data_IF_427325950807
#
_entry.id   IF_427325950807
#
_cell.length_a   1.000
_cell.length_b   1.000
_cell.length_c   1.000
_cell.angle_alpha   90.00
_cell.angle_beta   90.00
_cell.angle_gamma   90.00
#
_symmetry.space_group_name_H-M   'P 1'
#
loop_
_entity.id
_entity.type
_entity.pdbx_description
1 polymer ?
#
# COMPACT_ATOMS: atom_id res chain seq x y z
N UNK A 1 -0.29 -20.06 25.58
CA UNK A 1 0.87 -20.90 24.99
C UNK A 1 2.33 -19.99 24.96
N UNK A 2 3.09 -20.20 24.25
CA UNK A 2 4.64 -19.45 24.79
C UNK A 2 4.81 -18.34 23.77
N UNK A 3 4.32 -17.51 23.39
CA UNK A 3 4.91 -16.34 22.58
C UNK A 3 6.26 -15.86 22.80
N UNK A 4 6.96 -16.13 22.00
CA UNK A 4 8.63 -16.04 22.44
C UNK A 4 9.03 -14.94 22.01
N UNK A 5 8.19 -13.93 21.20
CA UNK A 5 8.99 -12.64 20.96
C UNK A 5 8.16 -10.97 22.06
N UNK A 6 6.90 -11.94 23.10
CA UNK A 6 6.43 -11.27 23.97
C UNK A 6 7.79 -11.43 25.76
N UNK A 7 7.75 -12.88 25.40
CA UNK A 7 8.99 -13.34 26.71
C UNK A 7 10.21 -12.44 26.30
N UNK A 8 10.78 -12.28 25.16
CA UNK A 8 12.17 -11.69 24.82
C UNK A 8 12.07 -10.07 25.36
N UNK A 9 10.82 -9.33 25.17
CA UNK A 9 10.83 -7.75 24.96
C UNK A 9 10.16 -8.00 26.55
N UNK A 10 9.70 -8.55 27.52
CA UNK A 10 9.95 -8.79 28.67
C UNK A 10 11.30 -8.42 29.21
N UNK A 11 12.14 -9.43 28.71
CA UNK A 11 13.30 -9.41 29.95
C UNK A 11 14.20 -8.62 29.17
N UNK A 12 14.12 -7.59 27.94
CA UNK A 12 15.21 -6.58 27.56
C UNK A 12 14.52 -5.77 26.98
N UNK A 13 14.63 -4.46 26.85
CA UNK A 13 14.12 -3.42 26.67
C UNK A 13 15.32 -2.75 25.00
N UNK A 14 14.80 -3.26 23.76
CA UNK A 14 15.16 -2.90 22.66
C UNK A 14 14.49 -1.47 21.85
N UNK A 15 15.43 -0.98 21.71
CA UNK A 15 15.15 0.25 20.89
C UNK A 15 14.93 0.57 19.74
N UNK A 16 15.23 -0.60 19.18
CA UNK A 16 14.68 -0.94 17.32
C UNK A 16 13.00 -1.62 17.34
N UNK A 17 12.71 -1.90 18.68
CA UNK A 17 11.36 -2.62 18.81
C UNK A 17 11.03 -4.11 18.80
N UNK A 18 10.38 -4.33 18.37
CA UNK A 18 9.36 -6.38 18.98
C UNK A 18 9.51 -7.09 17.61
N UNK A 19 10.08 -6.16 16.61
CA UNK A 19 10.08 -6.59 15.39
C UNK A 19 11.57 -7.12 14.82
N UNK A 20 12.48 -6.52 15.07
CA UNK A 20 13.85 -7.38 15.41
C UNK A 20 13.63 -8.91 15.82
N UNK A 21 12.71 -8.61 16.86
CA UNK A 21 12.89 -9.90 17.36
C UNK A 21 12.06 -11.05 16.04
N UNK A 22 10.97 -10.66 15.91
CA UNK A 22 10.07 -11.00 14.78
C UNK A 22 11.28 -11.53 14.07
N UNK A 23 11.99 -11.01 13.16
CA UNK A 23 13.09 -10.68 11.71
C UNK A 23 13.87 -11.79 12.46
N UNK A 24 15.01 -11.62 13.43
CA UNK A 24 15.89 -12.47 13.98
C UNK A 24 15.79 -14.39 13.97
N UNK A 25 14.13 -14.17 14.73
CA UNK A 25 13.38 -15.57 14.71
C UNK A 25 12.79 -16.12 13.23
N UNK A 26 12.61 -15.09 12.47
CA UNK A 26 12.12 -15.56 10.77
C UNK A 26 13.47 -15.84 10.35
N UNK A 27 14.20 -15.06 10.24
CA UNK A 27 15.82 -15.36 9.52
C UNK A 27 16.12 -17.03 9.67
N UNK A 28 16.22 -17.44 11.22
CA UNK A 28 16.68 -18.28 11.55
C UNK A 28 15.68 -19.37 11.37
N UNK A 29 14.78 -19.52 11.19
CA UNK A 29 13.54 -20.27 10.72
C UNK A 29 14.11 -20.62 9.21
N UNK A 30 13.90 -19.41 8.27
CA UNK A 30 14.40 -19.39 6.80
C UNK A 30 15.58 -19.82 6.25
N UNK A 31 16.79 -19.87 7.24
CA UNK A 31 17.88 -20.23 6.91
C UNK A 31 18.43 -20.68 8.47
N UNK A 32 18.36 -22.30 8.49
CA UNK A 32 19.04 -22.64 9.45
C UNK A 32 19.96 -22.78 9.11
N UNK A 33 21.26 -22.88 10.29
CA UNK A 33 22.87 -22.78 10.37
C UNK A 33 23.20 -20.76 10.19
N UNK A 34 22.02 -19.92 10.02
CA UNK A 34 22.39 -19.01 9.78
C UNK A 34 23.65 -18.39 10.99
N UNK A 35 24.58 -17.69 10.70
CA UNK A 35 25.48 -16.76 11.85
C UNK A 35 25.18 -15.54 12.40
N UNK A 36 25.59 -15.94 13.78
CA UNK A 36 25.15 -14.38 14.45
C UNK A 36 25.69 -12.53 13.45
N UNK A 37 26.84 -12.55 12.86
CA UNK A 37 27.25 -11.75 12.47
C UNK A 37 25.67 -11.41 11.07
N UNK A 38 25.73 -12.73 10.56
CA UNK A 38 24.42 -12.97 8.94
C UNK A 38 23.58 -12.09 9.62
N UNK A 39 22.87 -12.36 11.08
CA UNK A 39 21.55 -11.79 11.95
C UNK A 39 21.77 -10.93 11.87
N UNK A 40 22.57 -10.35 12.16
CA UNK A 40 22.99 -8.77 12.72
C UNK A 40 22.64 -7.74 11.83
N UNK A 41 23.53 -8.45 10.25
CA UNK A 41 23.41 -8.05 8.95
C UNK A 41 22.23 -8.14 8.65
N UNK A 42 21.00 -9.00 8.52
CA UNK A 42 19.46 -8.88 8.22
C UNK A 42 18.90 -8.15 8.93
N UNK A 43 18.84 -7.95 10.39
CA UNK A 43 18.46 -7.10 11.03
C UNK A 43 18.60 -5.77 11.36
N UNK A 44 19.74 -5.53 10.90
CA UNK A 44 20.71 -4.18 11.14
C UNK A 44 20.97 -3.50 12.12
N UNK A 45 20.95 -4.92 12.90
CA UNK A 45 21.71 -4.66 14.52
C UNK A 45 23.14 -4.74 15.10
N UNK A 46 23.55 -3.97 15.49
CA UNK A 46 24.89 -4.43 16.08
C UNK A 46 25.02 -5.39 16.58
N UNK A 47 26.42 -6.04 16.11
CA UNK A 47 26.24 -7.70 16.40
C UNK A 47 26.27 -7.84 18.18
N UNK A 48 26.62 -7.62 18.56
CA UNK A 48 26.38 -7.51 20.27
C UNK A 48 24.58 -7.18 20.74
N UNK A 49 24.05 -6.54 20.10
CA UNK A 49 22.91 -6.78 19.93
C UNK A 49 21.98 -8.29 19.76
N UNK A 50 22.44 -8.25 18.50
CA UNK A 50 21.69 -9.52 17.80
C UNK A 50 21.95 -10.93 18.46
N UNK A 51 23.30 -10.47 19.22
CA UNK A 51 24.06 -11.89 19.89
C UNK A 51 22.73 -11.86 21.32
N UNK A 52 22.57 -10.74 22.25
CA UNK A 52 21.88 -10.88 23.43
C UNK A 52 20.21 -11.45 23.10
N UNK A 53 19.73 -11.08 21.68
CA UNK A 53 18.33 -10.93 21.04
C UNK A 53 18.29 -12.72 21.45
N UNK A 54 19.50 -12.93 20.70
CA UNK A 54 19.63 -14.28 20.29
C UNK A 54 19.88 -15.33 21.77
N UNK A 55 20.24 -14.85 22.35
CA UNK A 55 20.62 -15.42 23.80
C UNK A 55 19.66 -15.61 24.43
N UNK A 56 18.15 -14.86 24.62
CA UNK A 56 17.34 -14.79 25.17
C UNK A 56 16.37 -15.68 24.46
N UNK A 57 16.47 -16.12 22.75
CA UNK A 57 15.52 -16.67 22.01
C UNK A 57 16.08 -18.33 21.94
N UNK A 58 17.54 -18.71 22.73
CA UNK A 58 17.52 -19.89 22.76
C UNK A 58 17.64 -19.77 24.62
N UNK A 59 17.35 -19.10 25.55
CA UNK A 59 17.05 -19.35 26.58
C UNK A 59 15.36 -19.77 27.10
N UNK A 60 14.48 -19.06 25.80
CA UNK A 60 13.13 -19.64 25.98
C UNK A 60 12.62 -20.53 25.61
N UNK A 61 13.90 -21.56 24.57
CA UNK A 61 13.29 -22.71 23.41
C UNK A 61 13.58 -22.58 22.02
N UNK A 62 12.80 -21.05 21.59
CA UNK A 62 13.25 -21.17 20.34
C UNK A 62 13.81 -21.19 19.51
N UNK A 63 15.01 -20.99 19.56
CA UNK A 63 16.42 -21.16 18.94
C UNK A 63 17.42 -22.05 19.71
N UNK A 64 18.09 -22.47 18.97
CA UNK A 64 19.71 -23.84 19.15
C UNK A 64 20.96 -22.84 18.40
N UNK A 65 22.11 -23.46 19.34
CA UNK A 65 23.21 -22.89 18.46
C UNK A 65 23.98 -24.48 18.24
N UNK A 66 24.50 -24.60 17.39
CA UNK A 66 25.11 -25.46 16.44
C UNK A 66 26.21 -24.88 15.40
N UNK A 67 26.10 -25.20 14.73
CA UNK A 67 27.16 -25.32 12.74
C UNK A 67 26.29 -24.09 12.53
N UNK A 68 25.59 -23.07 13.57
CA UNK A 68 25.37 -21.94 13.43
C UNK A 68 23.96 -21.94 13.86
N UNK A 69 23.32 -21.01 13.91
CA UNK A 69 21.69 -20.85 14.40
C UNK A 69 20.46 -21.08 13.78
N UNK A 70 19.58 -21.82 14.30
CA UNK A 70 18.47 -22.30 13.77
C UNK A 70 17.12 -22.66 14.96
N UNK A 71 16.24 -22.72 14.26
CA UNK A 71 14.77 -22.85 15.25
C UNK A 71 14.61 -24.24 15.46
N UNK A 72 14.64 -24.51 17.03
CA UNK A 72 14.31 -25.32 17.65
C UNK A 72 12.72 -26.29 16.95
N UNK A 73 12.58 -27.75 16.78
CA UNK A 73 11.21 -28.00 16.43
C UNK A 73 10.30 -27.32 17.15
N UNK A 74 10.11 -27.41 18.76
CA UNK A 74 9.13 -26.35 18.70
C UNK A 74 8.99 -24.76 18.50
N UNK A 75 10.14 -24.14 18.27
CA UNK A 75 10.39 -22.47 17.49
C UNK A 75 9.46 -22.78 16.23
N UNK A 76 10.33 -23.57 15.29
CA UNK A 76 9.75 -24.20 14.03
C UNK A 76 8.22 -24.51 14.10
N UNK A 77 7.27 -24.94 14.53
CA UNK A 77 6.33 -25.37 14.98
C UNK A 77 5.54 -24.37 15.10
N UNK A 78 6.00 -23.19 15.94
CA UNK A 78 5.02 -22.20 16.33
C UNK A 78 5.25 -20.95 15.46
N UNK A 79 6.03 -20.83 14.69
CA UNK A 79 6.12 -20.11 13.50
C UNK A 79 5.23 -20.67 12.48
N UNK A 80 5.09 -21.71 12.17
CA UNK A 80 4.55 -22.44 11.21
C UNK A 80 2.86 -21.69 11.24
N UNK A 81 2.33 -22.43 12.96
CA UNK A 81 1.05 -22.19 12.95
C UNK A 81 0.92 -20.62 13.52
N UNK A 82 1.62 -20.19 14.61
CA UNK A 82 1.26 -18.85 14.67
C UNK A 82 1.15 -17.71 13.65
N UNK A 83 2.47 -17.61 12.97
CA UNK A 83 2.82 -16.41 11.83
C UNK A 83 2.61 -17.31 10.53
N UNK A 84 1.81 -18.35 10.23
CA UNK A 84 1.14 -18.92 9.21
C UNK A 84 2.04 -19.40 8.15
N UNK A 85 3.47 -19.84 8.77
CA UNK A 85 4.26 -20.40 7.50
C UNK A 85 4.38 -21.50 7.41
N UNK A 86 3.06 -22.34 7.66
CA UNK A 86 2.85 -23.54 7.31
C UNK A 86 2.92 -23.52 5.97
N UNK A 87 3.40 -24.61 5.28
CA UNK A 87 3.02 -25.04 3.68
C UNK A 87 4.02 -24.00 2.90
N UNK A 88 5.14 -22.73 3.45
CA UNK A 88 5.63 -21.97 3.01
C UNK A 88 6.19 -22.63 1.77
N UNK A 89 6.05 -22.44 0.22
CA UNK A 89 7.47 -22.40 -0.43
C UNK A 89 8.27 -21.70 -0.10
N UNK A 90 9.54 -21.90 0.80
CA UNK A 90 10.38 -21.47 0.67
C UNK A 90 11.38 -21.51 -0.31
N UNK A 91 11.50 -21.73 -1.54
CA UNK A 91 12.65 -21.81 -2.67
C UNK A 91 11.52 -20.57 -3.30
N UNK A 92 10.99 -20.58 -3.40
CA UNK A 92 10.29 -19.19 -4.39
C UNK A 92 9.88 -18.25 -3.44
N UNK A 93 9.88 -18.00 -1.72
CA UNK A 93 10.11 -16.79 -1.10
C UNK A 93 11.61 -16.20 -1.09
N UNK A 94 12.66 -17.60 -1.09
CA UNK A 94 13.98 -17.00 -1.04
C UNK A 94 14.48 -16.05 -2.52
N UNK A 95 13.44 -16.86 -3.54
CA UNK A 95 14.10 -16.33 -4.42
C UNK A 95 13.31 -14.80 -5.06
N UNK A 96 12.01 -14.72 -4.47
CA UNK A 96 11.60 -13.46 -4.33
C UNK A 96 12.34 -12.37 -3.49
N UNK A 97 13.05 -12.69 -2.81
CA UNK A 97 13.80 -11.65 -1.64
C UNK A 97 15.16 -11.23 -2.53
N UNK A 98 15.71 -11.97 -3.82
CA UNK A 98 16.74 -11.78 -3.89
C UNK A 98 16.57 -11.05 -5.09
N UNK A 99 15.62 -11.16 -6.17
CA UNK A 99 14.76 -10.97 -7.49
C UNK A 99 14.74 -9.93 -7.43
N UNK A 100 15.55 -9.83 -8.80
CA UNK A 100 15.35 -7.70 -9.68
C UNK A 100 14.49 -8.22 -11.01
N UNK A 101 14.34 -9.50 -11.24
CA UNK A 101 13.35 -9.45 -12.54
C UNK A 101 12.79 -10.67 -12.44
N UNK A 102 11.83 -10.42 -13.62
CA UNK A 102 10.71 -11.44 -13.86
C UNK A 102 11.24 -12.45 -14.07
N UNK A 103 10.53 -13.82 -13.58
CA UNK A 103 10.53 -14.71 -14.50
C UNK A 103 8.96 -15.91 -14.72
N UNK A 104 9.21 -17.21 -14.98
CA UNK A 104 7.88 -17.72 -14.90
C UNK A 104 7.29 -17.82 -14.14
N UNK A 105 7.29 -17.84 -12.52
CA UNK A 105 6.77 -17.72 -11.98
C UNK A 105 5.95 -16.49 -11.74
N UNK A 106 6.34 -15.35 -11.83
CA UNK A 106 5.69 -14.45 -11.56
C UNK A 106 5.26 -13.70 -12.87
N UNK A 107 5.28 -14.10 -13.67
CA UNK A 107 4.43 -14.12 -14.95
C UNK A 107 3.40 -15.03 -15.32
N UNK A 108 3.20 -15.88 -14.41
CA UNK A 108 1.93 -15.93 -14.16
C UNK A 108 0.95 -15.54 -13.59
N UNK A 109 1.34 -15.39 -12.33
CA UNK A 109 0.93 -14.05 -11.79
C UNK A 109 0.42 -12.88 -12.51
N UNK A 110 1.56 -12.22 -13.01
CA UNK A 110 1.16 -11.46 -13.55
C UNK A 110 0.14 -11.30 -14.60
N UNK A 111 -0.27 -12.48 -15.16
CA UNK A 111 -0.97 -13.08 -16.01
C UNK A 111 -2.43 -12.76 -15.75
N UNK A 112 -2.66 -13.78 -14.63
CA UNK A 112 -4.01 -13.48 -14.49
C UNK A 112 -4.51 -11.78 -13.54
N UNK A 113 -3.47 -11.28 -13.61
CA UNK A 113 -3.37 -9.83 -13.48
C UNK A 113 -3.91 -9.15 -14.35
N UNK A 114 -3.29 -9.38 -15.61
CA UNK A 114 -2.92 -8.63 -16.76
C UNK A 114 -5.06 -9.40 -17.10
N UNK A 115 -5.44 -10.13 -17.05
CA UNK A 115 -6.89 -10.60 -17.11
C UNK A 115 -7.85 -9.83 -16.25
N UNK A 116 -7.72 -9.74 -14.92
CA UNK A 116 -8.41 -8.72 -14.08
C UNK A 116 -8.50 -7.70 -14.59
N UNK A 117 -7.24 -6.57 -14.47
CA UNK A 117 -7.13 -4.98 -14.99
C UNK A 117 -8.07 -4.47 -15.72
N UNK A 118 -8.21 -5.25 -16.91
CA UNK A 118 -9.44 -4.20 -17.68
C UNK A 118 -10.87 -4.74 -17.38
N UNK A 119 -11.13 -5.36 -16.89
CA UNK A 119 -12.23 -5.88 -16.04
C UNK A 119 -12.74 -4.99 -14.60
N UNK A 120 -11.79 -4.00 -14.12
CA UNK A 120 -12.20 -3.02 -12.92
C UNK A 120 -12.20 -1.79 -13.57
N UNK A 121 -13.54 -0.96 -13.16
CA UNK A 121 -14.18 -0.09 -13.43
C UNK A 121 -13.60 1.12 -13.62
N UNK A 122 -14.41 2.00 -14.36
CA UNK A 122 -13.68 3.29 -14.77
C UNK A 122 -13.27 4.14 -14.00
N UNK A 123 -12.37 5.10 -14.15
CA UNK A 123 -11.56 5.60 -13.25
C UNK A 123 -12.69 6.87 -13.29
N UNK A 124 -12.98 7.44 -11.95
CA UNK A 124 -13.44 8.47 -11.82
C UNK A 124 -12.43 9.64 -11.13
N UNK A 125 -12.11 10.23 -12.05
CA UNK A 125 -11.37 11.93 -12.32
C UNK A 125 -11.34 12.83 -10.82
N UNK A 126 -13.04 12.71 -10.60
CA UNK A 126 -13.53 13.69 -9.37
C UNK A 126 -13.10 13.43 -8.12
N UNK A 127 -12.26 12.03 -7.58
CA UNK A 127 -11.99 11.24 -6.29
C UNK A 127 -10.57 10.93 -6.88
N UNK A 128 -9.61 11.66 -7.29
CA UNK A 128 -7.84 11.11 -8.29
C UNK A 128 -7.51 9.86 -8.88
N UNK A 129 -8.96 9.46 -8.93
CA UNK A 129 -8.39 7.59 -9.29
C UNK A 129 -7.49 7.56 -10.53
N UNK A 130 -6.75 6.86 -10.54
CA UNK A 130 -5.89 6.56 -11.43
C UNK A 130 -5.27 5.13 -11.54
N UNK A 131 -5.70 4.78 -12.83
CA UNK A 131 -5.19 3.15 -13.03
C UNK A 131 -3.58 2.77 -13.11
N UNK A 132 -2.91 1.99 -11.92
CA UNK A 132 -1.84 1.68 -11.97
C UNK A 132 -1.78 0.53 -13.29
N UNK A 133 -0.54 -0.45 -13.32
CA UNK A 133 -0.39 -1.15 -14.19
C UNK A 133 -0.11 -2.36 -13.49
N UNK A 134 -0.50 -3.63 -13.95
CA UNK A 134 0.04 -5.10 -13.29
C UNK A 134 1.03 -5.08 -12.72
N UNK A 135 1.69 -5.15 -13.27
CA UNK A 135 3.18 -4.82 -13.19
C UNK A 135 3.70 -4.06 -11.62
N UNK A 136 2.71 -2.96 -11.63
CA UNK A 136 3.12 -1.63 -10.37
C UNK A 136 2.73 -2.08 -9.35
N UNK A 137 1.46 -3.09 -9.16
CA UNK A 137 0.61 -3.63 -8.51
C UNK A 137 1.22 -4.90 -7.82
N UNK A 138 1.90 -5.78 -8.62
CA UNK A 138 2.67 -7.10 -8.17
C UNK A 138 3.89 -6.72 -7.30
N UNK A 139 4.45 -5.47 -7.90
CA UNK A 139 5.65 -4.83 -7.36
C UNK A 139 5.52 -4.27 -5.92
N UNK A 140 4.13 -3.92 -5.54
CA UNK A 140 3.41 -3.22 -4.29
C UNK A 140 3.21 -4.30 -3.76
N UNK A 141 3.25 -5.71 -3.83
CA UNK A 141 2.51 -6.68 -2.91
C UNK A 141 3.95 -7.68 -2.84
N UNK A 142 5.41 -7.42 -3.68
CA UNK A 142 6.26 -7.82 -3.60
C UNK A 142 7.11 -7.07 -2.58
N UNK A 143 7.10 -5.86 -2.26
CA UNK A 143 7.59 -5.02 -1.48
C UNK A 143 7.16 -5.16 -0.39
N UNK A 144 5.85 -5.60 0.00
CA UNK A 144 5.38 -6.18 1.31
C UNK A 144 5.91 -7.05 1.86
N UNK A 145 6.13 -8.09 1.12
CA UNK A 145 6.58 -9.30 1.20
C UNK A 145 8.25 -9.12 1.89
N UNK A 146 9.09 -8.50 0.84
CA UNK A 146 10.27 -7.93 0.99
C UNK A 146 10.41 -7.15 2.51
N UNK A 147 9.23 -6.35 3.26
CA UNK A 147 9.31 -5.82 4.65
C UNK A 147 8.63 -6.55 5.57
N UNK A 148 8.77 -7.86 4.93
CA UNK A 148 8.40 -8.50 6.23
C UNK A 148 6.89 -8.54 6.51
N UNK A 149 6.11 -7.70 5.63
CA UNK A 149 4.84 -7.64 5.98
C UNK A 149 3.54 -8.12 5.01
N UNK A 150 3.49 -9.04 4.75
CA UNK A 150 2.82 -10.24 4.27
C UNK A 150 2.59 -10.93 4.94
N UNK A 151 3.16 -11.91 5.15
CA UNK A 151 2.98 -13.55 5.80
C UNK A 151 2.35 -13.28 7.19
N UNK A 152 1.14 -13.53 7.38
CA UNK A 152 0.64 -13.78 8.49
C UNK A 152 0.48 -12.79 9.59
N UNK A 153 -0.09 -11.55 8.64
CA UNK A 153 -0.13 -9.81 8.74
C UNK A 153 -1.09 -9.67 8.41
N UNK A 154 -1.73 -8.77 9.21
CA UNK A 154 -2.98 -7.73 8.81
C UNK A 154 -2.79 -6.62 8.35
N UNK A 155 -3.08 -6.65 7.07
CA UNK A 155 -2.89 -5.64 5.69
C UNK A 155 -3.61 -4.95 5.21
N UNK A 156 -3.87 -3.47 5.66
CA UNK A 156 -4.92 -2.78 4.92
C UNK A 156 -4.89 -1.73 3.49
N UNK A 157 -5.80 -1.61 2.74
CA UNK A 157 -5.09 -0.67 1.57
C UNK A 157 -6.18 -0.03 1.87
N UNK A 158 -6.11 1.66 1.66
CA UNK A 158 -6.40 2.62 1.61
C UNK A 158 -6.73 3.42 0.52
N UNK A 159 -7.98 3.49 -0.47
CA UNK A 159 -7.84 3.45 -1.72
C UNK A 159 -7.22 2.05 -2.11
N UNK A 160 -8.11 1.45 -3.48
CA UNK A 160 -7.87 0.25 -3.75
C UNK A 160 -8.00 0.10 -5.69
N UNK A 161 -8.08 1.10 -6.15
CA UNK A 161 -8.40 1.88 -7.45
C UNK A 161 -6.93 1.02 -8.22
N UNK A 162 -5.90 0.40 -7.67
CA UNK A 162 -5.00 -0.40 -8.09
C UNK A 162 -4.81 -1.98 -7.97
N UNK A 163 -6.01 -2.23 -7.16
CA UNK A 163 -6.13 -3.69 -6.90
C UNK A 163 -5.03 -4.48 -6.27
N UNK A 164 -4.35 -3.03 -5.23
CA UNK A 164 -2.82 -3.91 -4.80
C UNK A 164 -3.27 -5.19 -3.65
N UNK A 165 -4.59 -5.38 -3.26
CA UNK A 165 -5.17 -6.52 -2.37
C UNK A 165 -5.41 -7.50 -2.98
N UNK A 166 -5.28 -7.16 -4.28
CA UNK A 166 -6.20 -8.81 -4.84
C UNK A 166 -4.53 -9.36 -5.79
N UNK A 167 -3.54 -8.32 -5.99
CA UNK A 167 -1.82 -8.86 -6.12
C UNK A 167 -1.33 -9.23 -5.09
N UNK A 168 -1.57 -8.82 -4.19
CA UNK A 168 -1.29 -9.55 -2.72
C UNK A 168 -1.76 -10.97 -2.21
N UNK A 169 -3.15 -11.01 -2.41
CA UNK A 169 -3.64 -11.82 -2.10
C UNK A 169 -3.54 -13.61 -3.35
N UNK A 170 -3.49 -13.00 -4.73
CA UNK A 170 -2.36 -13.97 -5.83
C UNK A 170 -1.09 -14.13 -5.73
N UNK A 171 -0.19 -13.42 -4.76
CA UNK A 171 1.12 -13.61 -4.32
C UNK A 171 0.97 -14.53 -2.84
N UNK A 172 -0.04 -14.40 -2.30
CA UNK A 172 0.12 -15.15 -1.36
C UNK A 172 -0.33 -16.80 -1.72
N UNK A 173 -1.27 -16.90 -2.45
CA UNK A 173 -1.79 -18.16 -3.06
C UNK A 173 -0.13 -18.62 -3.91
N UNK A 174 -0.01 -18.07 -4.65
CA UNK A 174 1.48 -18.79 -5.02
C UNK A 174 2.29 -18.90 -3.86
N UNK A 175 2.43 -18.64 -2.76
CA UNK A 175 3.44 -18.69 -1.66
C UNK A 175 3.14 -20.02 -0.83
N UNK A 176 1.74 -20.17 -1.04
CA UNK A 176 1.49 -21.75 -0.58
C UNK A 176 0.50 -22.64 -1.46
N UNK A 177 1.33 -22.94 -2.13
CA UNK A 177 0.89 -23.72 -3.38
C UNK A 177 -0.46 -24.93 -2.93
N UNK A 178 -0.17 -25.38 -1.74
CA UNK A 178 -0.93 -26.47 -1.34
C UNK A 178 -2.24 -25.76 -0.28
N UNK A 179 -2.40 -24.28 -0.76
CA UNK A 179 -3.17 -23.78 -0.55
C UNK A 179 -3.26 -23.95 1.13
N UNK A 180 -4.54 -23.34 1.68
CA UNK A 180 -4.94 -23.14 3.51
C UNK A 180 -4.31 -22.21 4.31
N UNK A 181 -3.31 -21.32 3.49
CA UNK A 181 -3.15 -20.49 4.58
C UNK A 181 -4.25 -19.18 5.18
N UNK A 182 -4.54 -19.31 5.91
CA UNK A 182 -5.44 -18.10 7.26
C UNK A 182 -5.06 -17.16 7.77
N UNK A 183 -3.65 -16.84 8.11
CA UNK A 183 -3.15 -16.03 8.89
C UNK A 183 -2.89 -15.06 8.62
N UNK A 184 -3.12 -14.79 7.11
CA UNK A 184 -2.97 -13.27 6.33
C UNK A 184 -4.85 -12.88 6.28
N UNK A 185 -5.07 -11.49 6.47
CA UNK A 185 -5.90 -10.79 6.02
C UNK A 185 -5.69 -9.34 5.63
N UNK A 186 -6.80 -9.41 4.50
CA UNK A 186 -6.57 -8.22 3.80
C UNK A 186 -7.62 -7.15 4.09
N UNK A 187 -7.91 -6.34 3.84
CA UNK A 187 -8.61 -5.37 4.57
C UNK A 187 -8.66 -4.07 3.39
N UNK A 188 -9.08 -3.89 2.99
CA UNK A 188 -9.85 -2.84 1.65
C UNK A 188 -10.95 -1.66 2.20
N UNK A 189 -10.16 -0.34 1.82
CA UNK A 189 -11.32 0.72 2.92
C UNK A 189 -11.52 1.56 0.92
N UNK A 190 -12.43 1.56 0.45
CA UNK A 190 -12.74 2.72 -0.20
C UNK A 190 -14.13 3.30 -0.14
N UNK A 191 -14.14 4.54 -0.81
CA UNK A 191 -15.21 5.10 -0.79
C UNK A 191 -16.19 4.83 -1.79
N UNK A 192 -15.76 4.46 -3.21
CA UNK A 192 -16.44 4.02 -4.56
C UNK A 192 -16.94 2.70 -4.73
N UNK A 193 -17.82 2.05 -4.36
CA UNK A 193 -18.81 0.98 -4.06
C UNK A 193 -18.78 -0.06 -5.68
N UNK A 194 -18.22 0.81 -6.84
CA UNK A 194 -18.22 0.03 -8.15
C UNK A 194 -16.61 -0.86 -7.68
N UNK A 195 -15.26 -0.47 -7.05
CA UNK A 195 -14.11 -0.66 -6.78
C UNK A 195 -14.29 -2.18 -5.57
N UNK A 196 -15.34 -1.21 -4.73
CA UNK A 196 -16.06 -2.33 -3.54
C UNK A 196 -16.22 -3.60 -4.20
N UNK A 197 -17.41 -3.25 -5.05
CA UNK A 197 -18.02 -5.19 -5.51
C UNK A 197 -16.98 -5.53 -6.53
N UNK A 198 -16.38 -4.94 -6.80
CA UNK A 198 -15.35 -5.71 -8.10
C UNK A 198 -14.49 -6.33 -7.53
N UNK A 199 -13.60 -5.87 -6.07
CA UNK A 199 -12.75 -6.48 -5.12
C UNK A 199 -13.28 -7.48 -4.71
N UNK A 200 -14.83 -7.52 -4.07
CA UNK A 200 -15.15 -8.70 -3.36
C UNK A 200 -15.57 -9.65 -4.61
N UNK A 201 -16.24 -9.44 -5.95
CA UNK A 201 -16.28 -10.78 -6.69
C UNK A 201 -14.87 -11.07 -7.35
N UNK A 202 -13.96 -10.74 -7.04
CA UNK A 202 -12.78 -11.58 -7.70
C UNK A 202 -11.81 -12.08 -6.50
N UNK A 203 -12.31 -11.63 -5.03
CA UNK A 203 -11.86 -12.19 -3.87
C UNK A 203 -12.69 -13.51 -3.78
N UNK A 204 -13.99 -13.46 -4.17
CA UNK A 204 -14.96 -14.32 -3.95
C UNK A 204 -14.20 -15.47 -4.90
N UNK A 205 -14.33 -15.41 -6.13
CA UNK A 205 -14.03 -15.88 -7.03
C UNK A 205 -12.44 -16.50 -6.90
N UNK A 206 -11.51 -16.28 -6.69
CA UNK A 206 -10.12 -16.51 -6.65
C UNK A 206 -10.32 -17.21 -5.36
N UNK A 207 -10.64 -16.80 -4.03
CA UNK A 207 -10.59 -17.57 -2.81
C UNK A 207 -9.36 -16.62 -2.40
N UNK A 208 -9.59 -15.27 -1.88
CA UNK A 208 -8.86 -14.62 -1.43
C UNK A 208 -9.02 -13.89 -0.35
N UNK A 209 -8.55 -13.49 0.98
CA UNK A 209 -8.31 -13.48 2.41
C UNK A 209 -9.12 -11.76 2.05
N UNK A 210 -9.61 -11.56 1.43
CA UNK A 210 -10.36 -9.86 1.21
C UNK A 210 -11.23 -9.65 1.68
N UNK A 211 -11.27 -8.84 2.55
CA UNK A 211 -12.32 -7.85 2.93
C UNK A 211 -12.39 -6.20 2.76
N UNK A 212 -14.04 -6.11 1.90
CA UNK A 212 -14.04 -4.94 1.64
C UNK A 212 -15.13 -3.49 2.69
N UNK A 213 -14.63 -2.71 2.67
CA UNK A 213 -15.22 -1.98 3.96
C UNK A 213 -15.49 -0.29 3.04
N UNK A 214 -16.86 -0.15 2.90
CA UNK A 214 -17.66 1.38 2.05
C UNK A 214 -17.19 2.43 3.32
N UNK A 215 -16.12 2.87 2.69
CA UNK A 215 -15.82 4.20 3.91
C UNK A 215 -15.18 5.67 3.06
N UNK A 216 -15.75 6.86 3.62
CA UNK A 216 -15.61 8.12 3.42
C UNK A 216 -14.39 8.48 4.28
N UNK A 217 -13.22 8.43 3.49
CA UNK A 217 -12.29 9.28 4.58
C UNK A 217 -12.54 10.72 5.10
N UNK A 218 -13.03 11.58 5.00
CA UNK A 218 -13.99 12.46 5.44
C UNK A 218 -14.32 12.34 6.72
N UNK A 219 -15.00 11.26 6.79
CA UNK A 219 -15.62 11.13 7.98
C UNK A 219 -15.00 10.89 9.00
N UNK A 220 -15.10 10.16 10.03
CA UNK A 220 -14.37 9.43 11.15
C UNK A 220 -14.05 7.70 11.17
N UNK A 221 -12.73 7.25 11.12
CA UNK A 221 -12.71 6.17 11.24
C UNK A 221 -13.93 5.21 11.96
N UNK A 222 -14.27 3.90 11.33
CA UNK A 222 -15.51 3.25 12.24
C UNK A 222 -14.44 2.67 13.63
N UNK A 223 -14.79 2.64 14.64
CA UNK A 223 -13.75 2.40 15.55
C UNK A 223 -13.13 0.84 15.69
N UNK A 224 -14.12 0.08 15.05
CA UNK A 224 -14.41 -1.56 14.44
C UNK A 224 -13.13 -1.42 13.77
N UNK A 225 -12.19 -0.74 13.02
CA UNK A 225 -11.07 -0.79 12.01
C UNK A 225 -9.89 0.00 12.35
N UNK A 226 -10.20 0.81 13.82
CA UNK A 226 -9.00 0.82 14.36
C UNK A 226 -8.02 0.11 15.23
N UNK A 227 -6.67 0.73 14.58
CA UNK A 227 -5.79 -0.50 15.97
C UNK A 227 -5.33 -1.64 15.34
N UNK A 228 -5.40 -2.37 14.36
CA UNK A 228 -5.58 -3.74 14.11
C UNK A 228 -4.34 -3.69 13.18
N UNK A 229 -4.68 -2.92 12.28
CA UNK A 229 -3.53 -3.46 10.66
C UNK A 229 -2.02 -3.47 11.60
N UNK A 230 -1.34 -4.16 10.78
CA UNK A 230 0.27 -4.09 10.79
C UNK A 230 0.80 -3.12 9.73
N UNK A 231 0.59 -2.98 8.58
CA UNK A 231 0.91 -2.60 7.58
C UNK A 231 0.07 -2.33 6.82
N UNK A 232 -0.33 -0.66 5.93
CA UNK A 232 -0.91 -0.18 4.99
C UNK A 232 -0.37 0.12 3.67
N UNK A 233 -1.37 -0.01 2.35
CA UNK A 233 -1.30 0.84 1.31
C UNK A 233 -1.64 1.64 1.02
N UNK A 234 -1.32 2.89 0.36
CA UNK A 234 -2.38 4.10 0.00
C UNK A 234 -1.56 4.61 -1.19
N UNK A 235 -2.48 5.02 -2.14
CA UNK A 235 -1.83 6.22 -3.08
C UNK A 235 -3.11 6.88 -3.41
N UNK A 236 -2.64 8.55 -2.40
CA UNK A 236 -3.69 9.27 -1.90
C UNK A 236 -3.66 10.14 -3.00
N UNK A 237 -5.06 11.41 -2.89
CA UNK A 237 -5.14 12.65 -3.89
C UNK A 237 -3.85 13.24 -3.34
N UNK A 238 -2.90 13.62 -4.90
CA UNK A 238 -1.90 14.30 -5.01
C UNK A 238 -2.05 15.71 -4.44
N UNK A 239 -2.65 15.82 -3.72
CA UNK A 239 -2.97 17.67 -3.03
C UNK A 239 -1.86 17.14 -1.36
N UNK A 240 -1.37 18.08 -0.33
CA UNK A 240 -0.73 17.69 0.79
C UNK A 240 -1.82 17.71 1.53
N UNK A 241 -3.01 17.90 1.43
CA UNK A 241 -3.97 17.51 2.63
C UNK A 241 -4.57 16.66 2.53
N UNK A 242 -4.82 15.78 1.05
CA UNK A 242 -5.06 14.63 0.80
C UNK A 242 -4.06 13.41 1.15
N UNK A 243 -2.82 13.85 0.87
CA UNK A 243 -1.96 12.53 1.37
C UNK A 243 -1.83 12.65 2.45
N UNK A 244 -1.96 13.52 3.52
CA UNK A 244 -2.21 14.01 4.66
C UNK A 244 -3.15 13.72 6.03
N UNK A 245 -4.52 13.13 4.87
CA UNK A 245 -5.50 13.33 5.74
C UNK A 245 -5.38 11.17 5.31
N UNK A 246 -5.26 10.54 4.38
CA UNK A 246 -4.87 9.14 4.28
C UNK A 246 -4.29 8.86 4.72
N UNK A 247 -3.15 9.39 5.24
CA UNK A 247 -2.17 8.73 5.83
C UNK A 247 -2.48 8.59 7.37
N UNK A 248 -3.02 9.98 7.44
CA UNK A 248 -3.28 10.04 9.09
C UNK A 248 -4.94 8.90 9.63
N UNK A 249 -5.46 8.57 8.10
CA UNK A 249 -6.33 7.41 8.50
C UNK A 249 -6.15 5.82 8.39
N UNK A 250 -4.99 5.71 8.01
CA UNK A 250 -4.02 4.70 8.23
C UNK A 250 -3.09 4.70 9.43
N UNK A 251 -2.74 5.50 9.95
CA UNK A 251 -2.08 5.31 11.03
C UNK A 251 -3.35 5.39 12.46
N UNK A 252 -4.48 5.95 12.25
CA UNK A 252 -5.72 5.58 13.23
C UNK A 252 -6.26 3.79 12.90
N UNK A 253 -6.27 3.10 11.81
CA UNK A 253 -6.11 2.13 11.61
C UNK A 253 -5.01 1.18 12.13
N UNK A 254 -3.92 1.58 12.30
CA UNK A 254 -2.74 0.40 12.58
C UNK A 254 -2.51 0.13 14.18
N UNK A 255 -2.07 -0.90 14.10
CA UNK A 255 -1.36 -1.15 15.86
C UNK A 255 -0.73 -0.03 16.44
N UNK A 256 -0.69 0.33 17.51
CA UNK A 256 0.07 1.40 18.46
C UNK A 256 0.98 0.17 18.42
N UNK A 257 2.20 0.04 17.52
CA UNK A 257 3.52 -0.69 17.66
C UNK A 257 4.46 -0.11 16.93
N UNK A 258 5.53 0.50 17.47
CA UNK A 258 6.55 0.97 16.53
C UNK A 258 6.97 0.32 15.22
N UNK A 259 7.70 0.72 14.33
CA UNK A 259 8.32 0.32 13.58
C UNK A 259 7.45 -0.12 12.46
N UNK A 260 5.95 -0.23 12.58
CA UNK A 260 5.39 -0.93 11.06
C UNK A 260 5.15 0.04 9.84
N UNK A 261 5.75 -0.42 8.91
CA UNK A 261 5.48 -0.35 7.57
C UNK A 261 4.36 0.39 6.92
N UNK A 262 4.34 1.35 6.16
CA UNK A 262 3.32 2.74 5.81
C UNK A 262 3.93 2.18 4.12
N UNK A 263 3.74 1.96 3.20
CA UNK A 263 3.35 1.93 1.92
C UNK A 263 3.01 3.38 0.91
N UNK A 264 3.60 4.36 0.65
CA UNK A 264 3.04 5.75 0.40
C UNK A 264 3.36 5.56 -1.37
N UNK A 265 2.53 5.44 -1.93
CA UNK A 265 2.57 5.87 -3.59
C UNK A 265 2.75 7.66 -3.18
N UNK A 266 3.18 8.27 -4.37
CA UNK A 266 2.89 9.88 -4.65
C UNK A 266 3.77 10.14 -5.95
N UNK A 267 3.33 11.13 -6.36
CA UNK A 267 3.81 11.80 -7.64
C UNK A 267 4.86 12.29 -7.30
N UNK A 268 5.52 12.47 -8.07
CA UNK A 268 6.95 13.72 -8.44
C UNK A 268 6.60 15.16 -8.18
N UNK A 269 7.26 15.63 -7.37
CA UNK A 269 7.00 17.36 -6.92
C UNK A 269 7.72 17.82 -6.82
N UNK A 270 7.78 19.58 -6.68
CA UNK A 270 9.09 20.32 -6.62
C UNK A 270 9.59 20.15 -5.30
N UNK A 271 10.98 20.28 -5.49
CA UNK A 271 12.22 20.44 -4.00
C UNK A 271 10.58 20.56 -3.03
N UNK A 272 10.79 21.65 -3.19
CA UNK A 272 9.96 22.87 -1.61
C UNK A 272 8.93 21.92 -1.86
N UNK A 273 7.68 21.35 -2.39
CA UNK A 273 6.42 20.24 -2.26
C UNK A 273 6.85 18.83 -1.33
N UNK A 274 8.28 18.76 -2.13
CA UNK A 274 8.84 17.58 -1.33
C UNK A 274 9.49 17.92 0.43
N UNK A 275 9.74 18.75 0.21
CA UNK A 275 9.90 19.37 1.72
C UNK A 275 8.87 19.47 2.77
N UNK A 276 7.62 20.18 2.11
CA UNK A 276 6.64 20.10 2.95
C UNK A 276 6.42 18.81 3.27
N UNK A 277 6.02 17.79 1.73
CA UNK A 277 5.45 16.41 2.27
C UNK A 277 6.76 15.31 3.55
N UNK A 278 7.56 15.93 3.32
CA UNK A 278 8.68 15.47 4.51
C UNK A 278 8.43 16.01 5.88
N UNK A 279 7.73 17.14 5.78
CA UNK A 279 7.41 17.82 6.90
C UNK A 279 6.28 17.49 7.70
N UNK A 280 4.99 16.88 7.05
CA UNK A 280 3.79 16.11 7.64
C UNK A 280 4.38 15.34 8.33
N UNK A 281 5.39 14.43 7.42
CA UNK A 281 5.49 12.97 7.66
C UNK A 281 6.23 12.99 9.47
N UNK A 282 7.24 14.12 9.08
CA UNK A 282 7.87 14.70 10.75
C UNK A 282 6.81 14.93 11.97
N UNK A 283 5.91 15.85 11.35
CA UNK A 283 4.36 15.73 12.04
C UNK A 283 3.97 14.95 12.77
N UNK A 284 3.57 13.85 11.72
CA UNK A 284 2.82 12.69 12.41
C UNK A 284 3.43 11.92 13.28
N UNK A 285 4.82 11.98 13.36
CA UNK A 285 6.18 11.20 14.00
C UNK A 285 5.86 9.95 13.07
N UNK A 286 6.45 9.89 11.99
CA UNK A 286 7.07 9.20 11.10
C UNK A 286 8.45 8.80 10.54
N UNK A 287 9.19 8.36 9.87
CA UNK A 287 10.35 8.21 9.42
C UNK A 287 10.71 7.14 8.48
N UNK A 288 11.02 8.76 7.33
CA UNK A 288 11.31 7.42 6.20
C UNK A 288 12.62 6.62 5.83
N UNK A 289 12.11 5.47 5.34
CA UNK A 289 13.34 4.01 5.22
C UNK A 289 13.71 4.41 3.85
N UNK A 290 12.98 4.35 3.15
CA UNK A 290 12.86 4.53 1.52
C UNK A 290 12.09 5.32 1.04
N UNK A 291 12.86 5.75 -0.61
CA UNK A 291 12.32 6.46 -1.56
C UNK A 291 12.52 5.63 -2.90
N UNK A 292 11.73 5.22 -3.35
CA UNK A 292 11.95 4.24 -4.76
C UNK A 292 11.42 5.59 -5.79
N UNK A 293 12.10 6.54 -6.44
CA UNK A 293 11.90 6.74 -7.72
C UNK A 293 11.00 6.05 -8.89
N UNK A 294 10.12 6.67 -9.55
CA UNK A 294 9.61 6.06 -10.72
C UNK A 294 9.25 4.52 -10.14
N UNK A 295 9.00 4.07 -9.28
CA UNK A 295 8.18 2.64 -8.54
C UNK A 295 7.05 2.41 -9.51
N UNK A 296 6.26 3.59 -9.20
CA UNK A 296 4.48 3.45 -10.23
C UNK A 296 4.26 3.57 -11.65
N UNK A 297 3.62 2.95 -12.15
CA UNK A 297 3.68 3.15 -13.36
C UNK A 297 1.98 3.17 -13.62
N UNK A 298 1.25 4.04 -14.71
CA UNK A 298 0.27 4.29 -14.75
C UNK A 298 -0.51 4.43 -15.71
N UNK A 299 -1.48 3.66 -16.05
CA UNK A 299 -2.34 3.60 -18.21
C UNK A 299 -2.88 5.09 -18.34
N UNK A 300 -2.41 5.58 -19.34
CA UNK A 300 -2.75 6.72 -19.80
C UNK A 300 -2.81 8.63 -19.24
N UNK A 301 -1.73 8.53 -18.63
CA UNK A 301 -1.72 9.32 -17.94
C UNK A 301 -0.01 10.32 -18.80
N UNK A 302 0.00 10.59 -19.88
CA UNK A 302 0.82 10.72 -20.89
C UNK A 302 1.71 12.18 -20.40
N UNK A 303 0.84 13.01 -20.02
CA UNK A 303 1.11 14.25 -19.71
C UNK A 303 2.44 14.43 -17.94
N UNK A 304 2.40 13.11 -17.50
CA UNK A 304 3.25 13.33 -16.34
C UNK A 304 4.36 11.94 -16.43
N UNK A 305 4.71 11.35 -17.91
CA UNK A 305 5.35 10.18 -18.29
C UNK A 305 4.93 9.14 -17.53
N UNK A 306 3.62 9.03 -16.68
CA UNK A 306 3.42 7.86 -16.22
C UNK A 306 3.57 7.28 -14.99
N UNK A 307 4.53 8.03 -14.70
CA UNK A 307 5.57 7.48 -13.24
C UNK A 307 5.51 8.14 -12.24
N UNK A 308 4.92 7.78 -11.03
CA UNK A 308 5.09 7.98 -9.53
C UNK A 308 6.42 7.37 -8.80
N UNK A 309 6.62 7.63 -7.22
CA UNK A 309 7.36 7.05 -6.51
C UNK A 309 6.98 6.50 -5.39
N UNK A 310 7.35 5.22 -5.29
CA UNK A 310 7.35 4.32 -3.40
C UNK A 310 8.23 5.17 -2.24
N UNK A 311 7.29 5.51 -1.15
CA UNK A 311 7.78 5.81 -0.14
C UNK A 311 7.45 4.61 0.89
N UNK A 312 8.63 4.12 1.87
CA UNK A 312 8.49 3.40 3.06
C UNK A 312 8.74 3.82 4.00
N UNK A 313 7.44 4.16 4.67
CA UNK A 313 7.28 4.78 5.98
C UNK A 313 7.74 4.23 6.77
N UNK A 314 7.95 3.96 8.34
CA UNK A 314 7.62 3.55 9.48
C UNK A 314 7.02 4.45 10.30
N UNK A 315 6.53 3.57 11.65
CA UNK A 315 5.82 4.01 12.69
C UNK A 315 7.07 4.45 13.91
N UNK A 316 6.61 5.25 14.54
CA UNK A 316 7.49 5.24 15.74
C UNK A 316 6.51 5.34 17.29
N UNK A 317 7.35 5.45 18.39
CA UNK A 317 6.29 5.83 19.44
C UNK A 317 6.19 7.29 19.43
N UNK A 318 6.04 8.13 18.40
CA UNK A 318 5.62 9.45 18.88
C UNK A 318 4.63 9.09 17.51
N UNK A 319 4.30 8.25 16.59
CA UNK A 319 3.36 8.44 15.41
C UNK A 319 2.06 8.97 15.49
N UNK A 320 1.55 9.02 15.36
CA UNK A 320 -0.24 9.90 15.65
C UNK A 320 -0.45 10.54 14.39
N UNK A 321 -2.16 10.22 14.42
CA UNK A 321 -2.77 11.21 13.42
C UNK A 321 -2.79 12.31 13.21
N UNK A 322 -2.89 13.17 11.98
CA UNK A 322 -2.65 14.46 12.14
C UNK A 322 -4.08 15.24 12.35
N UNK A 323 -4.88 14.53 11.42
CA UNK A 323 -6.23 14.41 11.21
C UNK A 323 -6.91 13.18 11.97
N UNK A 324 -7.71 13.37 13.09
CA UNK A 324 -9.28 12.76 13.67
C UNK A 324 -10.25 12.90 13.74
N UNK A 325 -10.67 14.22 13.33
CA UNK A 325 -12.03 14.40 13.33
C UNK A 325 -12.71 14.28 11.88
N UNK A 326 -13.60 15.02 11.30
CA UNK A 326 -14.11 15.43 10.45
C UNK A 326 -13.67 16.42 9.57
N UNK A 327 -13.24 15.57 8.53
CA UNK A 327 -12.39 16.24 7.51
C UNK A 327 -13.73 17.61 6.46
N UNK A 328 -13.21 18.54 6.16
CA UNK A 328 -13.98 19.56 5.36
C UNK A 328 -13.63 20.67 4.40
N UNK A 329 -12.31 20.40 4.41
CA UNK A 329 -11.25 21.06 3.68
C UNK A 329 -10.72 20.30 2.41
N UNK A 330 -10.81 21.10 0.82
CA UNK A 330 -10.50 20.34 -0.38
C UNK A 330 -9.59 19.22 -0.35
N UNK A 331 -9.64 18.46 -0.60
CA UNK A 331 -8.45 17.07 -0.45
C UNK A 331 -8.33 16.66 -1.96
N UNK A 332 -9.31 16.51 -2.72
CA UNK A 332 -8.81 16.16 -4.25
C UNK A 332 -8.34 17.14 -5.09
N UNK A 333 -7.67 16.87 -5.86
CA UNK A 333 -6.97 17.63 -7.35
C UNK A 333 -7.68 19.03 -7.85
N UNK A 334 -9.02 18.05 -8.02
CA UNK A 334 -10.06 18.81 -9.51
C UNK A 334 -10.68 20.28 -8.16
N UNK A 335 -10.76 19.79 -6.75
CA UNK A 335 -10.91 20.92 -5.64
C UNK A 335 -10.04 21.57 -5.06
N UNK A 336 -8.79 21.36 -5.02
CA UNK A 336 -7.91 22.41 -4.76
C UNK A 336 -7.17 23.07 -5.84
N UNK A 337 -7.75 22.20 -7.20
CA UNK A 337 -6.99 23.46 -8.68
C UNK A 337 -8.49 23.36 -9.30
N UNK A 338 -9.34 24.08 -9.50
CA UNK A 338 -10.38 24.35 -9.79
C UNK A 338 -9.84 25.19 -11.60
N UNK A 339 -10.10 24.22 -12.36
CA UNK A 339 -9.60 24.84 -13.78
C UNK A 339 -11.23 24.48 -14.54
N UNK A 340 -11.24 25.67 -15.68
CA UNK A 340 -12.75 25.62 -16.59
C UNK A 340 -11.51 25.22 -17.61
N UNK A 341 -12.22 24.04 -18.55
CA UNK A 341 -11.27 23.26 -19.83
C UNK A 341 -12.59 23.66 -20.56
N UNK A 342 -11.98 23.84 -22.11
CA UNK A 342 -13.49 24.54 -23.07
C UNK A 342 -12.37 23.20 -24.12
N UNK A 343 -13.71 22.22 -24.72
CA UNK A 343 -13.60 21.32 -25.65
C UNK A 343 -14.36 21.50 -26.91
N UNK A 344 -13.38 21.12 -27.78
CA UNK A 344 -14.23 20.91 -29.38
C UNK A 344 -14.73 20.12 -29.70
N UNK A 345 -15.56 19.89 -30.12
CA UNK A 345 -16.05 18.44 -30.43
C UNK A 345 -15.38 18.44 -32.28
N UNK A 346 -14.95 16.97 -32.47
CA UNK A 346 -14.37 16.79 -33.37
C UNK A 346 -14.97 16.89 -34.61
N UNK A 347 -16.15 16.39 -34.57
CA UNK A 347 -17.37 16.63 -35.85
C UNK A 347 -17.86 17.48 -36.23
N UNK A 348 -18.57 18.50 -35.51
CA UNK A 348 -19.35 19.88 -35.62
C UNK A 348 -18.60 20.73 -34.77
N UNK A 349 -17.41 21.29 -34.76
CA UNK A 349 -16.49 22.23 -33.79
C UNK A 349 -17.11 23.08 -32.52
N UNK A 350 -18.44 22.13 -32.20
CA UNK A 350 -19.15 23.22 -31.35
C UNK A 350 -18.18 23.30 -29.96
N UNK A 351 -18.08 23.80 -28.86
CA UNK A 351 -17.11 24.34 -28.07
C UNK A 351 -18.23 24.33 -26.57
N UNK A 352 -17.28 23.17 -25.98
CA UNK A 352 -18.24 23.11 -24.56
C UNK A 352 -17.31 23.23 -23.52
N UNK A 353 -17.93 23.93 -22.50
CA UNK A 353 -17.27 23.79 -21.20
C UNK A 353 -17.19 22.92 -20.02
N UNK A 354 -16.31 22.51 -19.63
CA UNK A 354 -15.97 21.39 -18.67
C UNK A 354 -15.19 21.80 -16.92
N UNK A 355 -16.16 21.65 -16.26
CA UNK A 355 -15.60 21.90 -15.11
C UNK A 355 -16.10 21.90 -13.69
N UNK A 356 -16.03 21.86 -12.73
CA UNK A 356 -16.74 21.59 -11.40
C UNK A 356 -17.97 22.29 -11.11
N UNK A 357 -17.94 23.65 -11.81
CA UNK A 357 -19.04 24.32 -12.17
C UNK A 357 -20.08 24.03 -13.06
N UNK A 358 -20.32 23.90 -13.85
CA UNK A 358 -20.59 23.35 -15.23
C UNK A 358 -21.49 22.51 -15.38
N UNK A 359 -22.28 22.54 -16.24
CA UNK A 359 -23.45 21.56 -16.81
C UNK A 359 -22.56 20.01 -16.82
N UNK A 360 -21.33 19.86 -17.48
CA UNK A 360 -20.62 18.78 -17.46
C UNK A 360 -19.56 19.14 -16.65
N UNK A 361 -18.99 17.92 -15.46
CA UNK A 361 -17.79 18.09 -14.66
C UNK A 361 -16.97 17.93 -15.34
N UNK A 362 -16.71 16.43 -16.17
CA UNK A 362 -15.02 16.04 -16.85
C UNK A 362 -15.88 15.74 -18.70
N UNK A 363 -14.37 15.31 -18.25
CA UNK A 363 -14.25 15.25 -20.26
C UNK A 363 -15.11 13.36 -20.08
N UNK A 364 -14.99 12.66 -19.42
CA UNK A 364 -15.52 10.99 -18.97
C UNK A 364 -17.26 11.08 -18.93
N UNK A 365 -17.74 12.13 -18.85
CA UNK A 365 -19.31 12.77 -18.48
C UNK A 365 -19.63 12.69 -20.13
N UNK A 366 -18.93 14.05 -20.68
CA UNK A 366 -18.96 14.35 -21.82
C UNK A 366 -18.64 13.64 -22.95
N UNK A 367 -17.91 12.54 -22.54
CA UNK A 367 -17.86 11.65 -24.00
C UNK A 367 -19.05 10.38 -24.21
N UNK A 368 -19.25 10.36 -22.34
CA UNK A 368 -20.49 9.68 -23.04
C UNK A 368 -21.87 9.88 -22.90
N UNK A 369 -22.11 11.32 -22.68
CA UNK A 369 -23.42 12.07 -22.81
C UNK A 369 -23.82 12.46 -24.12
N UNK A 370 -22.54 11.90 -25.07
CA UNK A 370 -22.20 12.72 -26.54
C UNK A 370 -22.07 14.59 -26.42
N UNK A 371 -21.62 14.88 -27.82
CA UNK A 371 -21.77 16.21 -28.50
C UNK A 371 -23.07 16.91 -28.04
N UNK A 372 -23.75 18.41 -27.42
CA UNK A 372 -25.14 18.66 -27.56
C UNK A 372 -25.51 18.64 -28.87
N UNK A 373 -24.81 19.05 -29.70
CA UNK A 373 -25.37 19.70 -31.07
C UNK A 373 -25.03 18.33 -31.86
N UNK A 374 -24.12 17.26 -32.02
CA UNK A 374 -24.05 16.13 -32.74
C UNK A 374 -23.75 14.90 -32.35
N UNK A 375 -24.56 14.26 -31.05
CA UNK A 375 -23.90 13.67 -30.32
C UNK A 375 -22.70 12.89 -30.77
N UNK A 376 -21.57 13.33 -31.07
CA UNK A 376 -20.19 12.73 -31.29
C UNK A 376 -19.71 12.37 -29.95
N UNK A 377 -18.93 11.74 -29.68
CA UNK A 377 -18.04 11.34 -28.51
C UNK A 377 -16.60 11.73 -28.47
N UNK A 378 -15.77 12.34 -29.65
CA UNK A 378 -14.47 12.45 -29.58
C UNK A 378 -14.69 14.53 -29.33
N UNK A 379 -13.87 14.00 -28.60
CA UNK A 379 -13.09 16.05 -28.13
C UNK A 379 -11.68 15.91 -28.12
N UNK A 380 -11.93 17.70 -28.89
CA UNK A 380 -10.13 18.17 -28.43
C UNK A 380 -10.24 19.40 -27.22
N UNK A 381 -8.85 19.15 -26.09
CA UNK A 381 -9.27 20.31 -25.48
C UNK A 381 -8.30 21.89 -26.32
N UNK A 382 -9.02 22.53 -26.54
CA UNK A 382 -8.48 23.84 -26.74
C UNK A 382 -7.68 24.59 -25.58
N UNK A 383 -8.69 24.96 -25.18
CA UNK A 383 -8.34 25.80 -23.41
C UNK A 383 -8.31 24.94 -22.12
N UNK A 384 -7.66 25.44 -21.19
CA UNK A 384 -7.13 25.08 -19.63
C UNK A 384 -7.43 26.39 -18.57
N UNK A 385 -7.83 27.11 -17.93
CA UNK A 385 -7.71 27.95 -17.39
C UNK A 385 -7.72 27.86 -15.81
N UNK A 386 -7.41 28.62 -14.88
CA UNK A 386 -7.48 28.16 -13.34
C UNK A 386 -9.17 29.31 -12.86
N UNK A 387 -9.32 28.62 -12.07
CA UNK A 387 -10.87 29.54 -11.58
C UNK A 387 -10.41 30.74 -11.13
N UNK A 388 -9.51 30.46 -10.31
CA UNK A 388 -8.71 31.66 -9.38
C UNK A 388 -8.67 33.04 -10.40
N UNK A 389 -8.42 32.69 -11.55
CA UNK A 389 -8.30 34.09 -12.46
C UNK A 389 -9.82 34.46 -12.47
N UNK A 390 -11.01 34.47 -12.51
CA UNK A 390 -12.66 34.96 -12.23
C UNK A 390 -12.83 35.40 -11.23
N UNK A 391 -11.79 35.86 -10.16
CA UNK A 391 -12.40 36.43 -9.20
C UNK A 391 -12.26 38.26 -9.56
N UNK A 392 -12.11 38.50 -10.75
CA UNK A 392 -12.01 40.40 -11.32
C UNK A 392 -13.08 40.03 -12.33
N UNK A 393 -14.56 39.59 -12.08
CA UNK A 393 -15.53 40.03 -12.60
C UNK A 393 -16.93 39.66 -12.54
N UNK A 394 -17.19 40.36 -11.15
CA UNK A 394 -18.00 40.72 -10.53
C UNK A 394 -19.03 41.88 -10.41
#
# INVERSE_FOLDING_TARGET
>A
MKNYVEQVNERMTLQEGTQVVEQLLLESYLHPGISTKELARKTLLPVPVAAAVKRELIKTGALIQERGVRCTGEGAEWIEREWGYEGLDRSFHQALLQKTEWDDELNAILAELETLFPLRPTVDVRIDQSKCTPETSLRRAILCLKQHSLIGKRILCIGDDDLVSVAIGLLLQRLFPSGGHTATTIDVMDIDDRFIRYIEEVAKEYHLPIHCHRVDFREQLPLKLCGQYDAFFTDPPYTLQGMSLFVSRGIQAMKRIKGLPIFLSFAHKSPTFMLAMQREFVRMGLTVCANFPHFNEYEAAEMIANRSQMFILRTTDQTEPEHIGIFTDALYTGEVRQTLRTYQCKQCAQQIYVGIHGQISTIEQLKNEGCPSCSNDTFDMIEKRAVSEFKDFT
#
